data_IF_975397033778
#
_entry.id   IF_975397033778
#
_cell.length_a   1.000
_cell.length_b   1.000
_cell.length_c   1.000
_cell.angle_alpha   90.00
_cell.angle_beta   90.00
_cell.angle_gamma   90.00
#
_symmetry.space_group_name_H-M   'P 1'
#
loop_
_entity.id
_entity.type
_entity.pdbx_description
1 polymer ?
#
# COMPACT_ATOMS: atom_id res chain seq x y z
N UNK A 1 21.58 -7.20 1.32
CA UNK A 1 20.28 -6.53 2.18
C UNK A 1 20.28 -5.21 1.54
N UNK A 2 21.45 -3.74 1.97
CA UNK A 2 21.69 -2.89 1.33
C UNK A 2 21.79 -2.57 -0.30
N UNK A 3 22.41 -3.29 -0.88
CA UNK A 3 22.48 -3.29 -2.37
C UNK A 3 20.96 -3.50 -2.91
N UNK A 4 19.99 -4.59 -2.25
CA UNK A 4 19.03 -4.81 -2.67
C UNK A 4 17.73 -4.11 -2.70
N UNK A 5 18.00 -3.08 -1.48
CA UNK A 5 17.38 -2.01 -1.25
C UNK A 5 17.68 -0.87 -1.94
N UNK A 6 18.97 -0.77 -2.12
CA UNK A 6 19.32 0.57 -3.51
C UNK A 6 18.65 0.18 -4.59
N UNK A 7 18.93 -1.22 -5.29
CA UNK A 7 18.36 -1.62 -6.56
C UNK A 7 17.06 -1.43 -6.90
N UNK A 8 16.28 -1.69 -5.97
CA UNK A 8 14.79 -1.26 -5.46
C UNK A 8 14.23 0.46 -5.60
N UNK A 9 15.01 1.18 -5.03
CA UNK A 9 14.94 2.40 -4.75
C UNK A 9 14.61 3.47 -5.84
N UNK A 10 16.03 2.80 -6.63
CA UNK A 10 16.40 3.28 -7.58
C UNK A 10 15.54 2.76 -9.33
N UNK A 11 15.70 1.57 -9.22
CA UNK A 11 13.71 0.69 -10.26
C UNK A 11 12.91 1.49 -10.08
N UNK A 12 12.51 1.54 -9.01
CA UNK A 12 10.55 2.23 -8.54
C UNK A 12 10.56 2.95 -9.73
N UNK A 13 11.36 4.64 -8.89
CA UNK A 13 10.82 5.82 -9.79
C UNK A 13 11.17 5.71 -11.30
N UNK A 14 12.27 4.65 -11.44
CA UNK A 14 12.46 4.37 -13.10
C UNK A 14 11.10 4.18 -14.31
N UNK A 15 10.60 2.51 -13.38
CA UNK A 15 9.55 2.25 -13.71
C UNK A 15 8.52 3.57 -14.02
N UNK A 16 8.30 4.14 -12.53
CA UNK A 16 7.58 5.11 -12.81
C UNK A 16 7.25 6.08 -13.83
N UNK A 17 8.72 6.74 -13.90
CA UNK A 17 8.54 7.79 -14.70
C UNK A 17 8.14 7.15 -16.21
N UNK A 18 9.17 6.07 -16.65
CA UNK A 18 8.76 4.97 -17.82
C UNK A 18 7.08 5.37 -17.92
N UNK A 19 6.69 4.78 -17.25
CA UNK A 19 4.67 4.64 -17.76
C UNK A 19 4.40 5.76 -17.49
N UNK A 20 4.75 6.85 -16.80
CA UNK A 20 4.26 8.40 -17.32
C UNK A 20 4.19 8.66 -18.47
N UNK A 21 5.37 8.20 -19.10
CA UNK A 21 5.76 8.90 -20.30
C UNK A 21 4.81 8.07 -21.49
N UNK A 22 4.72 6.92 -21.17
CA UNK A 22 4.16 5.94 -22.06
C UNK A 22 2.55 6.26 -21.95
N UNK A 23 2.33 5.98 -20.96
CA UNK A 23 0.59 6.21 -20.74
C UNK A 23 0.24 7.68 -21.24
N UNK A 24 1.32 8.94 -20.86
CA UNK A 24 1.24 10.10 -21.10
C UNK A 24 1.45 10.58 -23.04
N UNK A 25 1.64 9.34 -23.44
CA UNK A 25 2.04 9.47 -25.05
C UNK A 25 0.20 9.11 -25.75
N UNK A 26 -0.32 8.07 -24.71
CA UNK A 26 -1.75 7.96 -25.27
C UNK A 26 -2.57 8.45 -24.82
N UNK A 27 -2.75 9.30 -24.03
CA UNK A 27 -3.85 9.08 -23.22
C UNK A 27 -3.80 10.84 -22.69
N UNK A 28 -2.65 11.93 -23.22
CA UNK A 28 -2.68 13.12 -22.97
C UNK A 28 -2.00 13.56 -21.83
N UNK A 29 -1.30 14.31 -21.21
CA UNK A 29 -0.96 14.47 -20.15
C UNK A 29 -2.09 15.71 -19.23
N UNK A 30 -2.48 16.17 -19.79
CA UNK A 30 -4.06 16.29 -19.00
C UNK A 30 -4.90 15.46 -18.72
N UNK A 31 -5.04 14.00 -18.87
CA UNK A 31 -5.78 12.95 -18.69
C UNK A 31 -4.84 12.14 -18.11
N UNK A 32 -3.89 12.21 -18.00
CA UNK A 32 -2.86 11.69 -16.94
C UNK A 32 -2.80 12.25 -15.46
N UNK A 33 -2.56 13.49 -15.80
CA UNK A 33 -2.78 13.99 -14.25
C UNK A 33 -4.24 14.09 -13.55
N UNK A 34 -5.15 14.33 -14.43
CA UNK A 34 -6.39 13.76 -13.98
C UNK A 34 -7.00 11.65 -13.23
N UNK A 35 -6.08 11.01 -13.60
CA UNK A 35 -6.22 10.04 -13.27
C UNK A 35 -4.92 9.95 -11.87
N UNK A 36 -4.10 10.61 -11.91
CA UNK A 36 -3.15 11.05 -10.62
C UNK A 36 -4.26 11.20 -9.11
N UNK A 37 -4.55 12.92 -9.80
CA UNK A 37 -5.81 13.07 -8.89
C UNK A 37 -6.91 12.20 -8.33
N UNK A 38 -7.41 11.11 -9.36
CA UNK A 38 -8.17 10.47 -9.19
C UNK A 38 -8.03 9.56 -8.40
N UNK A 39 -7.12 8.59 -8.38
CA UNK A 39 -6.39 7.39 -7.53
C UNK A 39 -6.17 8.32 -6.12
N UNK A 40 -5.66 9.52 -6.24
CA UNK A 40 -4.95 9.80 -4.74
C UNK A 40 -5.66 10.11 -4.00
N UNK A 41 -7.19 10.29 -4.89
CA UNK A 41 -8.43 10.93 -4.14
C UNK A 41 -9.20 9.44 -3.31
N UNK A 42 -9.15 9.02 -4.06
CA UNK A 42 -10.24 7.30 -3.93
C UNK A 42 -9.54 6.20 -2.46
N UNK A 43 -7.94 6.62 -3.08
CA UNK A 43 -6.87 5.95 -2.05
C UNK A 43 -7.02 6.93 -0.48
N UNK A 44 -6.92 7.94 -0.92
CA UNK A 44 -6.72 8.65 0.82
C UNK A 44 -8.25 8.21 1.23
N UNK A 45 -9.62 8.25 0.70
CA UNK A 45 -11.09 7.76 0.99
C UNK A 45 -10.65 6.52 1.86
N UNK A 46 -10.02 5.35 1.12
CA UNK A 46 -9.99 4.15 1.43
C UNK A 46 -9.09 4.25 2.76
N UNK A 47 -8.15 4.72 2.41
CA UNK A 47 -6.65 4.47 3.80
C UNK A 47 -7.66 4.86 4.93
N UNK A 48 -8.92 5.94 4.54
CA UNK A 48 -9.14 6.93 6.19
C UNK A 48 -10.21 5.78 6.95
N UNK A 49 -11.28 5.34 5.79
CA UNK A 49 -12.42 4.30 6.05
C UNK A 49 -11.42 3.08 7.03
N UNK A 50 -10.45 2.51 6.16
CA UNK A 50 -9.77 1.33 6.59
C UNK A 50 -9.40 1.48 7.81
N UNK A 51 -8.30 2.71 7.88
CA UNK A 51 -7.83 3.37 9.00
C UNK A 51 -8.15 3.25 10.70
N UNK A 52 -9.43 3.91 10.19
CA UNK A 52 -10.55 4.36 11.57
C UNK A 52 -10.97 2.81 11.67
N UNK A 53 -11.52 2.25 10.96
CA UNK A 53 -12.19 0.36 11.02
C UNK A 53 -10.66 -0.27 12.03
N UNK A 54 -9.90 -0.43 11.34
CA UNK A 54 -8.26 -1.17 12.01
C UNK A 54 -8.04 -0.44 13.32
N UNK A 55 -8.48 0.90 14.05
CA UNK A 55 -8.02 1.98 15.13
C UNK A 55 -9.21 1.18 16.03
N UNK A 56 -10.92 1.35 15.91
CA UNK A 56 -10.95 0.43 16.57
C UNK A 56 -11.33 -1.42 16.91
N UNK A 57 -11.00 -1.78 15.89
CA UNK A 57 -10.45 -3.03 15.92
C UNK A 57 -9.53 -3.32 16.78
N UNK A 58 -8.66 -2.88 16.70
CA UNK A 58 -7.46 -2.74 17.98
C UNK A 58 -7.77 -2.40 18.91
N UNK A 59 -8.29 -0.88 19.32
CA UNK A 59 -8.83 -0.57 20.81
C UNK A 59 -9.66 -1.61 21.37
N UNK A 60 -10.52 -2.37 20.50
CA UNK A 60 -11.73 -3.51 21.45
C UNK A 60 -10.92 -4.61 21.53
N UNK A 61 -9.50 -4.78 20.97
CA UNK A 61 -8.85 -5.84 20.93
C UNK A 61 -8.20 -6.04 22.60
N UNK A 62 -7.56 -4.33 22.26
CA UNK A 62 -6.86 -4.25 23.75
C UNK A 62 -7.25 -4.38 24.98
N UNK A 63 -8.65 -3.78 25.02
CA UNK A 63 -9.86 -3.49 25.42
C UNK A 63 -10.45 -5.16 26.47
N UNK A 64 -10.26 -5.98 25.46
CA UNK A 64 -10.49 -7.47 26.06
C UNK A 64 -9.36 -8.26 26.05
N UNK A 65 -7.94 -7.49 26.35
CA UNK A 65 -6.85 -8.20 26.65
C UNK A 65 -6.05 -9.64 25.54
N UNK A 66 -6.91 -9.10 24.47
CA UNK A 66 -6.53 -9.87 23.70
C UNK A 66 -5.09 -9.50 22.83
N UNK A 67 -4.50 -10.15 22.39
CA UNK A 67 -2.79 -10.33 21.50
C UNK A 67 -3.60 -9.88 19.69
N UNK A 68 -3.26 -8.33 19.55
CA UNK A 68 -3.74 -7.34 18.05
C UNK A 68 -2.83 -7.85 17.43
N UNK A 69 -2.04 -8.85 17.43
CA UNK A 69 -0.68 -9.23 16.23
C UNK A 69 -1.37 -8.89 15.04
N UNK A 70 -2.37 -9.71 14.95
CA UNK A 70 -3.10 -9.27 13.08
C UNK A 70 -3.36 -8.05 12.63
N UNK A 71 -3.80 -7.58 13.49
CA UNK A 71 -4.38 -6.16 13.65
C UNK A 71 -2.95 -5.26 13.10
N UNK A 72 -2.18 -5.24 14.15
CA UNK A 72 -1.31 -4.86 14.37
C UNK A 72 -0.56 -4.61 12.52
N UNK A 73 -0.12 -5.86 11.86
CA UNK A 73 0.34 -6.09 10.32
C UNK A 73 -0.64 -5.47 9.83
N UNK A 74 -1.97 -5.66 10.17
CA UNK A 74 -2.80 -5.13 8.74
C UNK A 74 -3.05 -3.26 9.01
N UNK A 75 -2.70 -2.55 9.75
CA UNK A 75 -2.91 -1.23 10.30
C UNK A 75 -1.21 -0.74 9.59
N UNK A 76 -0.32 -1.79 9.66
CA UNK A 76 0.81 -1.56 8.67
C UNK A 76 0.45 -1.41 7.60
N UNK A 77 0.14 -2.35 6.88
CA UNK A 77 0.01 -2.86 5.67
C UNK A 77 -1.04 -1.03 5.18
N UNK A 78 -1.70 -0.83 5.71
CA UNK A 78 -2.62 0.18 5.54
C UNK A 78 -1.87 1.40 5.25
N UNK A 79 -0.64 1.63 6.47
CA UNK A 79 -0.07 2.84 6.51
C UNK A 79 0.98 2.86 4.98
N UNK A 80 1.37 1.72 4.64
CA UNK A 80 2.31 1.90 3.87
C UNK A 80 1.55 1.47 2.51
N UNK A 81 0.39 1.39 2.33
CA UNK A 81 -0.20 1.68 1.26
C UNK A 81 -0.47 3.05 1.10
N UNK A 82 -0.93 3.58 1.81
CA UNK A 82 -1.82 4.82 2.24
C UNK A 82 -0.05 5.76 1.70
N UNK A 83 0.79 5.08 2.33
CA UNK A 83 2.32 6.20 1.58
C UNK A 83 2.58 5.95 0.16
N UNK A 84 2.12 4.66 -0.35
CA UNK A 84 2.28 4.42 -1.78
C UNK A 84 1.38 5.34 -2.65
N UNK A 85 -0.20 5.47 -2.02
CA UNK A 85 -0.79 6.22 -2.73
C UNK A 85 -0.62 7.66 -2.78
N UNK A 86 -0.14 8.06 -1.89
CA UNK A 86 0.19 9.93 -1.64
C UNK A 86 0.97 9.64 -2.66
N UNK A 87 2.24 9.27 -2.64
CA UNK A 87 3.09 9.21 -4.18
C UNK A 87 3.31 9.09 -5.46
N UNK A 88 3.09 9.94 -6.33
CA UNK A 88 2.26 9.64 -7.72
C UNK A 88 2.90 8.90 -8.33
N UNK A 89 2.32 7.64 -8.86
CA UNK A 89 2.76 6.57 -9.68
C UNK A 89 1.18 5.70 -9.83
N UNK A 90 1.39 5.03 -11.43
CA UNK A 90 0.75 3.63 -11.45
C UNK A 90 1.41 2.91 -11.05
N UNK A 91 2.58 2.36 -10.46
CA UNK A 91 2.90 0.64 -10.04
C UNK A 91 2.89 0.90 -8.80
N UNK A 92 3.07 2.09 -7.69
CA UNK A 92 3.09 2.53 -6.55
C UNK A 92 1.25 2.84 -6.47
N UNK A 93 0.52 2.88 -6.88
CA UNK A 93 -0.83 3.23 -7.05
C UNK A 93 -1.39 1.83 -7.07
N UNK A 94 -1.12 0.62 -7.85
CA UNK A 94 -1.20 -0.71 -8.07
C UNK A 94 -1.31 -1.34 -6.82
N UNK A 95 0.27 -1.32 -6.42
CA UNK A 95 0.72 -1.66 -5.28
C UNK A 95 -0.52 -1.38 -3.92
N UNK A 96 -0.68 -0.11 -3.65
CA UNK A 96 -0.93 0.71 -2.82
C UNK A 96 -2.77 0.05 -2.60
N UNK A 97 -2.98 0.42 -3.78
CA UNK A 97 -4.72 -0.91 -4.01
C UNK A 97 -4.70 -1.76 -3.31
N UNK A 98 -3.96 -3.15 -3.85
CA UNK A 98 -3.86 -3.75 -3.50
C UNK A 98 -3.91 -4.29 -1.98
N UNK A 99 -2.81 -3.10 -1.51
CA UNK A 99 -2.63 -3.49 0.19
C UNK A 99 -3.91 -3.08 0.69
N UNK A 100 -4.97 -2.70 0.11
CA UNK A 100 -5.80 -1.65 0.71
C UNK A 100 -7.14 -2.76 0.55
N UNK A 101 -7.10 -3.74 -0.29
CA UNK A 101 -8.06 -4.65 -0.48
C UNK A 101 -8.18 -6.01 0.76
N UNK A 102 -9.24 -6.08 1.89
CA UNK A 102 -8.77 -6.94 2.47
C UNK A 102 -8.70 -8.37 2.39
N UNK A 103 -9.16 -8.70 1.28
CA UNK A 103 -8.25 -10.25 1.14
C UNK A 103 -6.98 -10.16 0.26
N UNK A 104 -6.43 -9.66 -0.36
CA UNK A 104 -5.17 -9.62 -0.57
C UNK A 104 -4.35 -9.36 0.77
N UNK A 105 -4.99 -8.34 2.17
CA UNK A 105 -4.16 -7.86 2.59
C UNK A 105 -3.70 -9.33 3.33
N UNK A 106 -4.82 -10.14 3.79
CA UNK A 106 -5.00 -11.10 4.26
C UNK A 106 -3.79 -12.13 4.42
N UNK A 107 -3.68 -12.52 2.73
CA UNK A 107 -2.81 -13.45 2.03
C UNK A 107 -1.51 -12.76 2.52
N UNK A 108 -1.40 -11.37 2.22
CA UNK A 108 0.13 -10.90 2.28
C UNK A 108 0.33 -10.93 3.53
N UNK A 109 -0.14 -10.79 4.64
CA UNK A 109 0.34 -10.97 5.72
C UNK A 109 0.76 -12.37 6.36
N UNK A 110 -0.23 -13.63 5.75
CA UNK A 110 -0.08 -14.79 6.33
C UNK A 110 1.46 -15.15 5.38
N UNK A 111 1.90 -15.09 4.62
CA UNK A 111 2.99 -14.98 3.30
C UNK A 111 3.97 -14.40 4.26
N UNK A 112 4.15 -12.84 4.98
CA UNK A 112 4.64 -12.61 5.80
C UNK A 112 5.21 -12.96 7.47
N UNK A 113 3.86 -13.74 7.05
CA UNK A 113 4.24 -14.33 8.99
C UNK A 113 4.77 -15.50 9.05
N UNK A 114 4.54 -16.09 7.81
CA UNK A 114 5.30 -17.49 7.43
C UNK A 114 6.40 -17.76 7.42
N UNK A 115 6.70 -16.59 6.52
CA UNK A 115 8.05 -16.58 6.66
C UNK A 115 9.12 -15.85 7.27
N UNK A 116 8.59 -14.80 8.23
CA UNK A 116 9.26 -14.40 9.37
C UNK A 116 9.24 -15.98 10.65
N UNK A 117 8.27 -16.43 10.65
CA UNK A 117 7.57 -17.47 11.22
C UNK A 117 8.67 -19.13 11.75
N UNK A 118 9.03 -19.01 10.33
CA UNK A 118 9.90 -20.43 9.90
C UNK A 118 11.49 -19.94 9.40
N UNK A 119 11.58 -18.84 9.93
CA UNK A 119 13.24 -18.60 10.12
C UNK A 119 13.56 -18.48 12.04
N UNK A 120 12.38 -18.89 12.47
CA UNK A 120 12.87 -19.19 14.12
C UNK A 120 12.36 -19.96 14.59
#
# INVERSE_FOLDING_TARGET
MFILLLIIFVLIPVIEISLFIEIGSFVGSFNTILLIFTTALIGVYFVRQQGISTYYKLYNQLQNQEAPIQTMFEGLVILISGILLITPGFFTDTLGFLGLIPLTRVIFIKIVANSVLSRY
#
